data_IF_823225280328
#
_entry.id   IF_823225280328
#
_cell.length_a   1.000
_cell.length_b   1.000
_cell.length_c   1.000
_cell.angle_alpha   90.00
_cell.angle_beta   90.00
_cell.angle_gamma   90.00
#
_symmetry.space_group_name_H-M   'P 1'
#
loop_
_entity.id
_entity.type
_entity.pdbx_description
1 polymer ?
#
# COMPACT_ATOMS: atom_id res chain seq x y z
N UNK A 1 -1.88 12.85 24.93
CA UNK A 1 -0.50 12.19 24.11
C UNK A 1 -0.94 11.21 23.32
N UNK A 2 -0.42 11.29 22.07
CA UNK A 2 -0.87 10.67 21.40
C UNK A 2 -0.29 8.78 21.37
N UNK A 3 -1.65 8.09 21.65
CA UNK A 3 -0.98 6.66 22.19
C UNK A 3 -0.28 6.07 21.14
N UNK A 4 1.02 6.02 20.50
CA UNK A 4 1.53 5.42 19.34
C UNK A 4 1.32 4.33 19.12
N UNK A 5 1.07 3.21 19.72
CA UNK A 5 1.04 1.96 19.18
C UNK A 5 -0.03 1.44 19.19
N UNK A 6 -1.33 2.39 19.36
CA UNK A 6 -2.75 2.08 18.92
C UNK A 6 -2.96 2.88 17.81
N UNK A 7 -2.40 3.80 17.78
CA UNK A 7 -2.17 4.11 16.20
C UNK A 7 -1.83 3.28 15.21
N UNK A 8 -0.43 2.15 16.05
CA UNK A 8 0.36 1.67 14.96
C UNK A 8 -0.02 0.09 14.42
N UNK A 9 -1.17 0.00 15.82
CA UNK A 9 -1.89 -1.25 15.46
C UNK A 9 -3.29 -0.91 14.65
N UNK A 10 -3.82 0.38 14.63
CA UNK A 10 -3.94 0.39 13.66
C UNK A 10 -4.45 0.56 12.47
N UNK A 11 -3.01 1.00 12.15
CA UNK A 11 -3.07 0.75 10.78
C UNK A 11 -2.41 -0.22 10.23
N UNK A 12 -1.66 -1.32 11.03
CA UNK A 12 -0.88 -2.31 10.57
C UNK A 12 -2.47 -3.22 9.96
N UNK A 13 -3.23 -3.24 11.48
CA UNK A 13 -4.77 -4.46 11.44
C UNK A 13 -5.86 -4.01 10.09
N UNK A 14 -5.63 -2.37 9.71
CA UNK A 14 -6.34 -2.39 9.10
C UNK A 14 -5.86 -2.33 7.28
N UNK A 15 -4.59 -2.62 7.55
CA UNK A 15 -3.85 -2.97 6.18
C UNK A 15 -3.90 -4.41 6.07
N UNK A 16 -3.29 -5.10 6.94
CA UNK A 16 -4.16 -6.51 6.86
C UNK A 16 -5.32 -6.77 6.54
N UNK A 17 -6.42 -6.15 6.10
CA UNK A 17 -7.61 -6.05 6.34
C UNK A 17 -7.97 -6.15 4.48
N UNK A 18 -7.47 -4.99 4.46
CA UNK A 18 -7.65 -4.52 3.08
C UNK A 18 -6.37 -5.32 2.04
N UNK A 19 -5.49 -6.20 2.34
CA UNK A 19 -4.72 -6.61 1.64
C UNK A 19 -5.18 -8.29 1.46
N UNK A 20 -6.41 -8.53 2.24
CA UNK A 20 -7.34 -10.07 2.23
C UNK A 20 -8.12 -9.03 1.36
N UNK A 21 -8.80 -8.25 1.23
CA UNK A 21 -9.89 -8.11 0.30
C UNK A 21 -9.26 -7.39 -1.15
N UNK A 22 -7.53 -7.19 -1.26
CA UNK A 22 -7.57 -7.05 -2.31
C UNK A 22 -6.75 -8.57 -3.24
N UNK A 23 -6.31 -9.63 -2.57
CA UNK A 23 -5.97 -10.69 -3.20
C UNK A 23 -7.51 -11.71 -3.31
N UNK A 24 -8.83 -11.15 -2.48
CA UNK A 24 -10.04 -12.20 -3.27
C UNK A 24 -10.14 -11.13 -4.21
N UNK A 25 -10.73 -10.06 -4.53
CA UNK A 25 -11.00 -9.05 -5.49
C UNK A 25 -9.91 -9.47 -6.98
N UNK A 26 -8.64 -9.97 -6.68
CA UNK A 26 -7.78 -10.64 -7.72
C UNK A 26 -7.93 -11.65 -8.08
N UNK A 27 -8.19 -12.55 -7.45
CA UNK A 27 -9.00 -13.84 -7.86
C UNK A 27 -9.87 -14.00 -8.23
N UNK A 28 -11.10 -13.08 -7.96
CA UNK A 28 -12.01 -12.44 -8.60
C UNK A 28 -12.03 -11.98 -10.03
N UNK A 29 -11.25 -11.89 -10.47
CA UNK A 29 -10.82 -10.87 -11.42
C UNK A 29 -11.35 -9.55 -11.87
N UNK A 30 -11.38 -8.45 -10.51
CA UNK A 30 -11.82 -7.30 -10.05
C UNK A 30 -10.37 -6.65 -10.02
N UNK A 31 -9.65 -6.85 -11.14
CA UNK A 31 -8.41 -6.15 -11.10
C UNK A 31 -8.37 -4.81 -10.47
N UNK A 32 -9.11 -3.80 -11.59
CA UNK A 32 -9.02 -2.79 -10.85
C UNK A 32 -9.23 -2.47 -9.18
N UNK A 33 -10.16 -3.43 -8.93
CA UNK A 33 -10.66 -2.76 -7.38
C UNK A 33 -9.64 -3.58 -6.57
N UNK A 34 -8.69 -4.54 -7.07
CA UNK A 34 -7.96 -5.25 -6.57
C UNK A 34 -6.92 -4.25 -6.37
N UNK A 35 -6.17 -3.85 -7.52
CA UNK A 35 -5.18 -3.01 -7.08
C UNK A 35 -5.15 -1.69 -6.67
N UNK A 36 -6.04 -1.22 -6.42
CA UNK A 36 -6.75 -0.25 -5.52
C UNK A 36 -6.55 -0.35 -3.75
N UNK A 37 -7.13 -1.54 -3.27
CA UNK A 37 -7.25 -2.00 -2.55
C UNK A 37 -5.54 -3.08 -1.70
N UNK A 38 -4.70 -3.03 -2.87
CA UNK A 38 -3.26 -3.53 -2.59
C UNK A 38 -2.76 -2.08 -2.88
N UNK A 39 -3.12 -1.37 -2.79
CA UNK A 39 -2.31 0.39 -2.73
C UNK A 39 -2.56 0.84 -1.51
N UNK A 40 -4.25 0.71 -0.72
CA UNK A 40 -4.61 1.23 0.44
C UNK A 40 -3.54 0.35 1.47
N UNK A 41 -3.78 -0.92 1.37
CA UNK A 41 -3.03 -1.57 2.23
C UNK A 41 -1.59 -1.14 2.58
N UNK A 42 -0.70 -1.24 1.26
CA UNK A 42 0.41 -0.52 1.41
C UNK A 42 1.01 0.50 1.96
N UNK A 43 -0.27 1.66 1.48
CA UNK A 43 -0.17 3.21 2.21
C UNK A 43 -0.54 2.86 4.17
N UNK A 44 -1.79 2.35 4.06
CA UNK A 44 -1.84 2.43 5.63
C UNK A 44 -0.79 1.65 5.68
N UNK A 45 -0.29 0.54 6.07
CA UNK A 45 1.36 -0.08 6.67
C UNK A 45 2.26 1.26 6.66
N UNK A 46 2.90 1.52 5.10
CA UNK A 46 3.60 2.69 5.68
C UNK A 46 3.37 3.57 6.40
N UNK A 47 1.95 4.26 6.89
CA UNK A 47 1.40 4.61 7.77
C UNK A 47 1.62 4.51 9.24
N UNK A 48 2.02 3.03 9.30
CA UNK A 48 1.99 2.56 10.62
C UNK A 48 3.41 2.81 10.70
N UNK A 49 4.47 2.61 10.07
CA UNK A 49 6.07 2.84 10.12
C UNK A 49 6.09 4.22 10.43
N UNK A 50 5.57 5.54 9.74
CA UNK A 50 5.48 6.76 10.01
C UNK A 50 5.61 7.15 11.42
N UNK A 51 4.27 6.67 12.24
CA UNK A 51 3.51 6.79 13.44
C UNK A 51 4.59 5.96 14.29
N UNK A 52 5.33 4.49 13.60
CA UNK A 52 6.35 4.10 15.03
C UNK A 52 7.70 4.87 14.71
N UNK A 53 8.45 5.77 13.68
CA UNK A 53 9.63 6.46 13.55
C UNK A 53 9.50 7.56 13.79
N UNK A 54 8.58 8.94 13.76
CA UNK A 54 8.08 9.95 14.01
C UNK A 54 7.71 10.20 15.32
N UNK A 55 6.52 9.28 15.82
CA UNK A 55 5.79 9.17 17.06
C UNK A 55 4.77 10.64 17.13
N UNK A 56 4.37 10.34 15.45
CA UNK A 56 3.15 11.18 15.57
C UNK A 56 2.15 11.09 14.61
N UNK A 57 1.13 11.67 14.09
CA UNK A 57 -0.04 11.08 13.14
C UNK A 57 0.52 11.17 11.78
N UNK A 58 0.67 10.43 10.98
CA UNK A 58 0.99 10.14 9.91
C UNK A 58 0.31 11.18 8.79
N UNK A 59 1.06 11.71 7.88
CA UNK A 59 0.52 12.97 6.85
C UNK A 59 -0.54 12.46 5.79
N UNK A 60 -1.29 13.06 5.53
CA UNK A 60 -2.46 12.71 4.71
C UNK A 60 -2.04 12.63 3.30
N UNK A 61 -1.15 11.94 2.91
CA UNK A 61 -0.67 12.07 1.75
C UNK A 61 -0.49 10.40 1.12
N UNK A 62 -0.56 10.08 -0.50
CA UNK A 62 -0.93 9.04 -1.10
C UNK A 62 0.09 8.21 -1.87
N UNK A 63 1.37 8.88 -1.56
CA UNK A 63 2.49 8.71 -2.33
C UNK A 63 3.38 7.68 -1.86
N UNK A 64 3.62 6.54 -2.09
CA UNK A 64 3.86 5.33 -1.34
C UNK A 64 5.37 5.35 -1.05
N UNK A 65 5.99 6.17 -1.88
CA UNK A 65 8.03 6.13 -2.00
C UNK A 65 8.08 7.28 -0.85
N UNK A 66 7.25 8.26 -1.01
CA UNK A 66 7.41 9.20 -0.19
C UNK A 66 7.23 9.02 1.52
N UNK A 67 6.17 7.98 1.46
CA UNK A 67 5.70 7.63 2.84
C UNK A 67 7.07 6.89 3.61
N UNK A 68 7.60 5.98 2.56
CA UNK A 68 8.66 4.83 3.05
C UNK A 68 9.88 5.85 3.46
N UNK A 69 10.17 7.08 2.96
CA UNK A 69 10.94 7.86 3.21
C UNK A 69 11.12 8.88 4.72
N UNK A 70 9.41 9.04 4.82
CA UNK A 70 9.35 9.50 5.89
C UNK A 70 9.36 8.42 7.18
N UNK A 71 9.19 7.18 6.90
CA UNK A 71 9.28 6.00 8.07
C UNK A 71 10.43 6.05 8.01
N UNK A 72 11.44 6.82 7.86
CA UNK A 72 12.66 6.37 7.35
C UNK A 72 13.48 4.75 6.79
N UNK A 73 12.38 4.08 6.24
CA UNK A 73 12.72 2.80 5.94
C UNK A 73 13.81 2.82 4.53
N UNK A 74 14.76 1.93 4.66
CA UNK A 74 15.90 2.01 3.96
C UNK A 74 15.61 0.35 2.55
N UNK A 75 14.64 0.93 1.76
CA UNK A 75 13.79 -0.14 0.86
C UNK A 75 15.39 -0.13 -0.15
N UNK A 76 15.34 -1.15 -0.88
CA UNK A 76 15.72 -1.30 -2.10
C UNK A 76 14.95 -0.59 -3.17
N UNK A 77 16.42 -0.53 -4.72
CA UNK A 77 15.36 0.15 -5.75
C UNK A 77 14.32 -0.74 -6.51
N UNK A 78 14.29 -2.15 -6.18
CA UNK A 78 13.04 -2.84 -6.45
C UNK A 78 11.96 -2.53 -5.82
N UNK A 79 11.80 -2.65 -4.80
CA UNK A 79 10.69 -2.46 -3.67
C UNK A 79 10.25 -0.78 -3.92
N UNK A 80 11.36 0.38 -3.98
CA UNK A 80 10.89 1.58 -3.99
C UNK A 80 10.48 1.67 -5.64
N UNK A 81 10.32 0.90 -6.82
CA UNK A 81 10.21 0.95 -8.18
C UNK A 81 8.73 -0.13 -7.87
N UNK A 82 8.72 -0.69 -7.05
CA UNK A 82 7.13 -1.53 -7.00
C UNK A 82 5.83 -0.49 -6.20
N UNK A 83 6.89 0.16 -5.52
CA UNK A 83 5.90 1.25 -4.35
C UNK A 83 5.49 2.27 -5.47
N UNK A 84 6.53 2.59 -6.56
CA UNK A 84 6.21 3.51 -7.68
C UNK A 84 5.08 3.35 -8.18
N UNK A 85 5.24 1.46 -9.00
CA UNK A 85 3.95 1.15 -10.08
C UNK A 85 2.59 1.24 -9.41
N UNK A 86 2.62 1.16 -8.08
CA UNK A 86 1.04 1.17 -7.48
C UNK A 86 0.87 2.48 -6.96
N UNK A 87 1.60 3.69 -7.00
CA UNK A 87 0.53 5.17 -6.97
C UNK A 87 -0.63 5.34 -8.02
N UNK A 88 -0.68 4.88 -9.05
CA UNK A 88 -1.15 5.29 -10.34
C UNK A 88 -2.83 4.44 -9.79
N UNK A 89 -3.06 3.20 -9.04
CA UNK A 89 -4.39 2.95 -8.54
C UNK A 89 -5.25 3.18 -7.58
N UNK A 90 -4.32 4.19 -6.32
CA UNK A 90 -5.18 4.77 -5.90
C UNK A 90 -5.68 6.06 -6.77
N UNK A 91 -5.51 6.52 -7.73
CA UNK A 91 -6.19 7.74 -8.35
C UNK A 91 -7.34 7.36 -9.60
N UNK A 92 -7.21 5.94 -10.10
CA UNK A 92 -7.37 5.29 -11.45
C UNK A 92 -8.95 4.59 -10.35
N UNK A 93 -9.17 4.19 -9.26
CA UNK A 93 -10.04 3.83 -8.96
C UNK A 93 -11.28 4.89 -8.24
N UNK A 94 -10.88 6.55 -8.13
CA UNK A 94 -11.03 7.86 -8.17
C UNK A 94 -11.58 8.67 -8.73
N UNK A 95 -10.99 8.50 -9.99
CA UNK A 95 -10.95 10.13 -11.19
C UNK A 95 -11.42 9.17 -12.69
N UNK A 96 -12.43 9.43 -13.12
CA UNK A 96 -12.85 8.95 -14.61
C UNK A 96 -12.00 9.71 -15.45
N UNK A 97 -11.47 10.53 -15.35
CA UNK A 97 -10.71 11.01 -16.60
C UNK A 97 -9.28 10.83 -16.58
N UNK A 98 -8.62 10.33 -15.44
CA UNK A 98 -7.50 9.70 -15.80
C UNK A 98 -7.92 8.03 -16.28
N UNK A 99 -7.52 8.30 -17.75
CA UNK A 99 -7.03 6.89 -18.88
C UNK A 99 -6.32 6.55 -18.22
N UNK A 100 -6.05 5.70 -17.01
CA UNK A 100 -5.44 4.29 -16.76
C UNK A 100 -5.75 3.17 -17.63
N UNK A 101 -5.14 2.87 -18.42
CA UNK A 101 -6.31 0.96 -18.66
C UNK A 101 -5.95 0.37 -17.59
N UNK A 102 -7.39 -0.23 -17.42
CA UNK A 102 -6.99 -0.86 -16.59
C UNK A 102 -6.14 -2.64 -16.69
N UNK A 103 -5.31 -3.03 -16.12
CA UNK A 103 -4.27 -3.94 -16.58
C UNK A 103 -4.82 -5.48 -16.58
N UNK A 104 -4.87 -6.39 -17.82
CA UNK A 104 -5.27 -7.40 -17.55
C UNK A 104 -5.15 -8.34 -16.53
N UNK A 105 -6.18 -9.55 -16.39
CA UNK A 105 -6.17 -9.91 -15.06
C UNK A 105 -4.91 -10.52 -14.75
N UNK A 106 -4.36 -10.79 -15.62
CA UNK A 106 -2.34 -11.85 -15.70
C UNK A 106 -1.78 -10.84 -15.25
N UNK A 107 -1.72 -9.21 -15.37
CA UNK A 107 -0.90 -8.25 -15.31
C UNK A 107 -1.05 -8.17 -13.36
N UNK A 108 -2.92 -7.79 -13.05
CA UNK A 108 -3.04 -7.38 -12.17
C UNK A 108 -2.51 -8.36 -11.12
N UNK A 109 -2.55 -9.98 -11.31
CA UNK A 109 -2.01 -11.07 -10.76
C UNK A 109 -0.58 -10.67 -10.38
N UNK A 110 0.74 -10.49 -11.39
CA UNK A 110 1.56 -10.60 -11.61
C UNK A 110 2.34 -8.93 -10.67
N UNK A 111 0.98 -7.90 -10.47
CA UNK A 111 1.34 -6.73 -10.04
C UNK A 111 1.12 -6.59 -8.64
N UNK A 112 0.30 -7.64 -8.19
CA UNK A 112 -0.07 -7.53 -6.16
C UNK A 112 0.83 -8.83 -6.04
N UNK A 113 1.35 -9.75 -7.12
CA UNK A 113 2.35 -10.65 -6.66
C UNK A 113 3.70 -9.96 -5.96
N UNK A 114 4.92 -9.08 -7.20
CA UNK A 114 5.20 -7.96 -6.28
C UNK A 114 5.02 -7.18 -5.45
N UNK A 115 4.19 -6.71 -5.12
CA UNK A 115 3.33 -5.98 -4.22
C UNK A 115 3.69 -6.68 -2.91
N UNK A 116 3.33 -7.99 -2.86
CA UNK A 116 3.24 -8.72 -1.96
C UNK A 116 4.82 -9.21 -1.29
N UNK A 117 5.80 -9.10 -1.93
CA UNK A 117 6.90 -9.10 -1.84
C UNK A 117 7.36 -8.17 -0.35
N UNK A 118 7.01 -6.85 -1.06
CA UNK A 118 6.85 -5.36 -0.22
C UNK A 118 6.02 -5.23 1.26
N UNK A 119 4.91 -6.02 0.90
CA UNK A 119 3.86 -5.98 1.92
C UNK A 119 4.49 -7.06 3.36
N UNK A 120 4.98 -8.29 2.84
CA UNK A 120 5.64 -8.88 3.66
C UNK A 120 6.32 -8.30 4.34
N UNK A 121 7.23 -7.83 3.90
CA UNK A 121 8.49 -6.95 4.42
C UNK A 121 8.14 -6.33 5.09
N UNK A 122 7.50 -5.11 4.70
CA UNK A 122 6.83 -3.67 5.89
C UNK A 122 6.46 -4.85 7.03
N UNK A 123 5.58 -6.05 6.68
CA UNK A 123 4.71 -6.44 8.01
C UNK A 123 6.12 -6.92 8.75
N UNK A 124 7.02 -7.86 8.56
CA UNK A 124 7.95 -8.06 9.27
C UNK A 124 8.92 -6.90 9.93
N UNK A 125 8.88 -5.76 9.47
CA UNK A 125 9.41 -4.64 9.96
C UNK A 125 8.82 -4.30 11.11
N UNK A 126 7.61 -4.60 10.98
CA UNK A 126 6.91 -3.85 12.39
C UNK A 126 7.01 -4.07 13.86
#
# INVERSE_FOLDING_TARGET
>A
MIEVEKHIAYWRDGAAEDWEVASELIVANRTRHGLFFAHLALEKLLKAHVCRHTKQVPPRIHNLPRLAEIAGLRLDQRQLDILADMNPFSRQARYPDLFIPTPSPEKGKDLVGRAAEVYQWLMSQL
#
